data_IF_876109972715
#
_entry.id   IF_876109972715
#
_cell.length_a   1.000
_cell.length_b   1.000
_cell.length_c   1.000
_cell.angle_alpha   90.00
_cell.angle_beta   90.00
_cell.angle_gamma   90.00
#
_symmetry.space_group_name_H-M   'P 1'
#
loop_
_entity.id
_entity.type
_entity.pdbx_description
1 polymer ?
#
# COMPACT_ATOMS: atom_id res chain seq x y z
N UNK A 1 -57.40 -2.03 -37.80
CA UNK A 1 -57.38 -0.93 -36.78
C UNK A 1 -55.61 -1.15 -36.83
N UNK A 2 -54.83 -0.32 -37.23
CA UNK A 2 -53.38 -0.65 -36.97
C UNK A 2 -53.10 0.35 -35.89
N UNK A 3 -51.84 -0.30 -34.81
CA UNK A 3 -51.35 0.19 -33.87
C UNK A 3 -49.91 0.64 -34.32
N UNK A 4 -49.76 2.66 -33.80
CA UNK A 4 -48.25 2.59 -34.24
C UNK A 4 -47.82 2.84 -33.09
N UNK A 5 -46.92 2.24 -32.29
CA UNK A 5 -46.10 2.71 -31.25
C UNK A 5 -45.01 3.80 -31.47
N UNK A 6 -45.11 4.80 -31.06
CA UNK A 6 -43.85 5.27 -31.12
C UNK A 6 -43.18 6.22 -30.15
N UNK A 7 -41.95 5.70 -29.92
CA UNK A 7 -41.16 5.74 -29.19
C UNK A 7 -40.22 7.01 -28.69
N UNK A 8 -40.67 8.08 -27.92
CA UNK A 8 -39.72 9.02 -27.85
C UNK A 8 -38.13 8.72 -26.97
N UNK A 9 -36.86 8.18 -28.14
CA UNK A 9 -35.88 8.63 -27.66
C UNK A 9 -35.41 9.87 -27.11
N UNK A 10 -34.89 10.21 -25.57
CA UNK A 10 -34.74 11.90 -24.82
C UNK A 10 -33.13 11.28 -25.16
N UNK A 11 -32.78 12.18 -26.28
CA UNK A 11 -31.22 12.49 -26.38
C UNK A 11 -30.52 13.38 -25.48
N UNK A 12 -30.24 12.65 -24.09
CA UNK A 12 -28.69 13.59 -23.33
C UNK A 12 -27.74 13.64 -23.44
N UNK A 13 -27.69 15.09 -24.32
CA UNK A 13 -26.48 15.62 -24.97
C UNK A 13 -26.13 15.45 -23.74
N UNK A 14 -24.79 14.75 -23.22
CA UNK A 14 -23.78 14.65 -22.06
C UNK A 14 -22.80 15.63 -22.72
N UNK A 15 -22.22 17.00 -22.41
CA UNK A 15 -21.64 17.85 -22.84
C UNK A 15 -20.16 17.20 -21.79
N UNK A 16 -19.05 16.56 -22.37
CA UNK A 16 -18.28 15.41 -21.86
C UNK A 16 -17.57 16.62 -21.65
N UNK A 17 -17.34 17.28 -20.73
CA UNK A 17 -15.52 18.29 -20.36
C UNK A 17 -14.89 17.45 -20.94
N UNK A 18 -14.15 17.96 -21.65
CA UNK A 18 -12.92 17.27 -22.28
C UNK A 18 -11.83 17.59 -21.03
N UNK A 19 -11.16 16.64 -20.39
CA UNK A 19 -10.01 17.05 -18.98
C UNK A 19 -9.32 17.21 -19.81
N UNK A 20 -8.45 17.98 -19.65
CA UNK A 20 -7.17 18.44 -20.41
C UNK A 20 -6.44 17.45 -19.47
N UNK A 21 -5.40 16.49 -20.31
CA UNK A 21 -4.42 15.41 -19.38
C UNK A 21 -3.46 16.57 -19.69
N UNK A 22 -3.06 16.18 -18.22
CA UNK A 22 -1.72 16.75 -17.52
C UNK A 22 -0.89 15.90 -18.36
N UNK A 23 0.29 16.17 -19.35
CA UNK A 23 1.23 15.38 -19.57
C UNK A 23 2.12 16.04 -18.84
N UNK A 24 2.72 14.66 -18.04
CA UNK A 24 3.78 14.69 -17.31
C UNK A 24 5.20 14.85 -18.10
N UNK A 25 5.52 16.10 -18.47
CA UNK A 25 7.19 15.85 -19.33
C UNK A 25 8.77 15.79 -18.84
N UNK A 26 8.89 15.28 -17.16
CA UNK A 26 9.77 14.58 -17.16
C UNK A 26 9.62 14.40 -15.44
N UNK A 27 10.60 13.76 -15.00
CA UNK A 27 10.78 13.25 -13.41
C UNK A 27 12.09 13.72 -13.40
N UNK A 28 11.96 14.36 -12.21
CA UNK A 28 13.00 15.28 -11.22
C UNK A 28 13.12 14.14 -10.19
N UNK A 29 14.26 13.46 -9.69
CA UNK A 29 14.74 13.01 -8.76
C UNK A 29 15.28 14.20 -7.51
N UNK A 30 14.55 14.17 -6.23
CA UNK A 30 14.30 14.80 -5.10
C UNK A 30 15.61 14.61 -4.70
N UNK A 31 15.41 13.22 -3.76
CA UNK A 31 16.23 12.23 -3.06
C UNK A 31 16.14 11.16 -2.67
N UNK A 32 16.98 10.34 -1.88
CA UNK A 32 17.04 9.32 -1.47
C UNK A 32 17.17 9.16 -0.07
N UNK A 33 16.93 8.55 1.45
CA UNK A 33 16.83 8.50 2.65
C UNK A 33 16.83 7.12 2.63
N UNK A 34 18.10 6.55 3.41
CA UNK A 34 18.64 5.50 3.56
C UNK A 34 18.72 4.93 5.17
N UNK A 35 18.44 4.13 5.88
CA UNK A 35 18.44 3.69 7.14
C UNK A 35 19.17 2.93 7.47
N UNK A 36 20.22 2.79 8.73
CA UNK A 36 21.26 1.99 8.50
C UNK A 36 20.60 0.48 8.64
N UNK A 37 21.15 -0.46 8.11
CA UNK A 37 21.49 -1.87 8.43
C UNK A 37 20.85 -2.34 9.80
N UNK A 38 19.96 -3.39 10.21
CA UNK A 38 19.61 -3.34 11.11
C UNK A 38 18.84 -2.82 11.86
N UNK A 39 18.79 -1.33 11.48
CA UNK A 39 17.75 -0.97 12.70
C UNK A 39 16.68 -1.08 13.60
N UNK A 40 16.48 -1.15 14.78
CA UNK A 40 15.29 -1.49 15.38
C UNK A 40 14.55 -0.22 15.55
N UNK A 41 13.31 -1.04 15.40
CA UNK A 41 11.82 -0.23 16.15
C UNK A 41 11.22 -1.03 16.63
N UNK A 42 11.33 -0.51 17.67
CA UNK A 42 9.85 -1.47 18.86
C UNK A 42 10.35 -3.15 18.72
N UNK A 43 11.58 -3.29 18.90
CA UNK A 43 12.00 -4.67 18.66
C UNK A 43 11.45 -5.88 17.55
N UNK A 44 11.77 -4.65 16.54
CA UNK A 44 11.48 -5.72 15.53
C UNK A 44 12.73 -4.33 14.69
N UNK A 45 13.31 -5.30 13.07
CA UNK A 45 14.09 -4.67 12.12
C UNK A 45 13.72 -4.12 11.35
N UNK A 46 13.87 -2.74 11.44
CA UNK A 46 13.36 -1.82 10.15
C UNK A 46 13.78 -2.14 8.58
N UNK A 47 13.25 -2.81 7.86
CA UNK A 47 14.06 -3.77 6.72
C UNK A 47 12.77 -4.51 5.89
N UNK A 48 13.16 -4.49 4.63
CA UNK A 48 12.54 -5.35 3.88
C UNK A 48 11.17 -4.24 3.04
N UNK A 49 11.47 -2.82 3.43
CA UNK A 49 10.31 -2.09 2.89
C UNK A 49 9.57 -2.14 1.47
N UNK A 50 8.50 -3.00 0.87
CA UNK A 50 8.39 -3.31 -0.20
C UNK A 50 7.09 -2.44 -0.69
N UNK A 51 6.35 -1.41 -0.20
CA UNK A 51 5.19 -1.21 -0.19
C UNK A 51 4.61 0.28 0.74
N UNK A 52 4.35 1.37 -0.01
CA UNK A 52 4.08 2.39 0.39
C UNK A 52 2.73 3.39 0.49
N UNK A 53 1.78 3.81 1.26
CA UNK A 53 0.91 4.37 1.02
C UNK A 53 0.89 5.62 2.37
N UNK A 54 -0.10 6.55 1.81
CA UNK A 54 -0.12 7.81 2.54
C UNK A 54 -1.36 8.38 2.99
N UNK A 55 -2.14 8.26 4.50
CA UNK A 55 -3.24 9.19 4.70
C UNK A 55 -2.81 10.54 4.96
N UNK A 56 -3.70 11.46 3.56
CA UNK A 56 -3.59 12.86 4.03
C UNK A 56 -4.09 13.43 5.61
N UNK A 57 -5.22 12.99 6.03
CA UNK A 57 -6.08 13.45 7.30
C UNK A 57 -5.37 12.90 8.17
N UNK A 58 -4.37 12.10 8.95
CA UNK A 58 -3.71 12.26 9.67
C UNK A 58 -1.80 12.60 9.57
N UNK A 59 -1.77 12.10 8.44
CA UNK A 59 0.10 12.53 8.27
C UNK A 59 0.58 11.77 8.51
N UNK A 60 0.22 10.11 8.33
CA UNK A 60 0.98 8.89 8.58
C UNK A 60 0.95 8.20 6.92
N UNK A 61 2.48 8.36 6.73
CA UNK A 61 2.49 6.87 5.92
C UNK A 61 2.12 5.61 6.38
N UNK A 62 2.22 4.39 5.61
CA UNK A 62 2.07 3.29 5.83
C UNK A 62 2.83 1.92 4.86
N UNK A 63 3.71 1.45 5.71
CA UNK A 63 5.07 0.98 5.19
C UNK A 63 4.92 -0.44 5.38
N UNK A 64 5.02 -1.61 4.17
CA UNK A 64 4.26 -2.68 4.36
C UNK A 64 6.33 -3.40 4.47
N UNK A 65 6.34 -4.40 5.11
CA UNK A 65 7.09 -5.30 4.75
C UNK A 65 7.12 -6.47 4.05
N UNK A 66 7.75 -7.24 3.26
CA UNK A 66 7.63 -8.18 2.45
C UNK A 66 8.41 -9.26 3.55
N UNK A 67 9.18 -8.89 4.43
CA UNK A 67 9.74 -10.06 5.46
C UNK A 67 8.50 -11.36 6.05
N UNK A 68 8.60 -12.72 5.64
CA UNK A 68 7.96 -13.52 5.44
C UNK A 68 7.89 -14.16 6.48
N UNK A 69 7.77 -13.49 7.83
CA UNK A 69 8.08 -13.89 9.07
C UNK A 69 9.35 -14.31 9.34
N UNK A 70 10.69 -14.32 8.15
CA UNK A 70 12.09 -14.71 8.95
C UNK A 70 12.76 -14.05 9.90
N UNK A 71 12.81 -12.87 10.09
CA UNK A 71 13.47 -11.88 10.69
C UNK A 71 12.18 -11.67 11.96
N UNK A 72 11.17 -11.26 12.09
CA UNK A 72 10.06 -10.61 12.70
C UNK A 72 8.93 -11.39 12.54
N UNK A 73 7.57 -11.14 13.00
CA UNK A 73 6.36 -11.79 12.15
C UNK A 73 6.26 -10.87 10.95
N UNK A 74 5.37 -11.03 10.47
CA UNK A 74 5.15 -10.14 9.00
C UNK A 74 4.36 -8.74 9.44
N UNK A 75 4.26 -8.07 9.18
CA UNK A 75 3.96 -6.32 9.84
C UNK A 75 4.10 -4.96 8.51
N UNK A 76 3.48 -4.32 9.11
CA UNK A 76 3.64 -3.29 8.66
C UNK A 76 4.09 -1.74 9.22
N UNK A 77 4.68 -0.88 9.57
CA UNK A 77 4.98 0.06 9.72
C UNK A 77 3.75 1.54 9.35
N UNK A 78 4.23 2.52 10.32
CA UNK A 78 3.67 3.41 10.56
C UNK A 78 4.23 5.00 10.49
N UNK A 79 4.93 5.45 9.46
CA UNK A 79 5.60 6.55 9.68
C UNK A 79 5.28 8.20 9.43
N UNK A 80 5.46 9.27 9.86
CA UNK A 80 5.93 10.38 9.19
C UNK A 80 7.55 10.86 8.48
N UNK A 81 6.84 10.97 7.23
CA UNK A 81 8.28 11.66 6.76
C UNK A 81 7.73 13.02 6.39
N UNK A 82 9.14 13.94 6.67
CA UNK A 82 9.14 15.02 6.12
C UNK A 82 9.94 15.55 4.68
N UNK A 83 8.61 15.92 3.74
CA UNK A 83 9.10 15.66 2.82
C UNK A 83 8.92 17.22 1.90
N UNK A 84 9.66 17.90 1.17
CA UNK A 84 9.88 18.75 0.92
C UNK A 84 9.78 19.06 -1.13
N UNK A 85 9.71 19.80 -1.13
CA UNK A 85 10.36 20.27 -2.84
C UNK A 85 11.75 20.19 -3.12
N UNK A 86 12.87 20.34 -1.66
CA UNK A 86 14.26 20.01 -1.01
C UNK A 86 14.59 18.60 -1.20
N UNK A 87 13.52 17.54 -0.80
CA UNK A 87 14.16 16.57 -0.29
C UNK A 87 13.19 16.06 1.10
N UNK A 88 13.74 15.05 1.28
CA UNK A 88 12.76 14.66 2.85
C UNK A 88 14.39 14.88 3.60
N UNK A 89 13.66 15.70 4.55
CA UNK A 89 14.79 16.42 6.03
C UNK A 89 14.71 15.04 7.25
N UNK A 90 13.66 14.45 7.46
CA UNK A 90 13.51 13.16 8.19
C UNK A 90 12.37 12.19 8.46
N UNK A 91 12.94 10.89 8.63
CA UNK A 91 12.19 10.10 8.62
C UNK A 91 11.54 9.34 10.10
N UNK A 92 10.28 9.75 11.08
CA UNK A 92 9.99 9.41 12.05
C UNK A 92 9.21 8.02 12.10
N UNK A 93 9.70 6.83 11.91
CA UNK A 93 8.61 5.56 12.42
C UNK A 93 7.92 5.67 13.94
N UNK A 94 6.41 5.66 14.16
CA UNK A 94 5.67 6.23 15.13
C UNK A 94 4.65 4.92 15.15
N UNK A 95 4.52 3.76 14.97
CA UNK A 95 4.01 2.53 15.39
C UNK A 95 4.35 1.28 14.74
N UNK A 96 4.15 0.19 14.81
CA UNK A 96 4.91 -0.82 13.74
C UNK A 96 3.23 -2.26 14.55
N UNK A 97 2.63 -2.96 13.53
CA UNK A 97 1.67 -3.40 13.40
C UNK A 97 2.03 -4.84 12.61
N UNK A 98 1.66 -6.18 13.85
CA UNK A 98 1.95 -7.69 12.78
C UNK A 98 0.38 -8.12 12.18
N UNK A 99 1.08 -8.10 10.56
CA UNK A 99 -0.55 -8.62 10.06
C UNK A 99 -0.66 -10.17 10.71
N UNK A 100 -1.95 -10.32 10.88
CA UNK A 100 -2.44 -11.51 11.34
C UNK A 100 -3.13 -12.38 10.67
N UNK A 101 -3.51 -13.81 10.57
CA UNK A 101 -3.91 -14.96 9.87
C UNK A 101 -5.76 -14.50 10.13
N UNK A 102 -6.82 -14.67 9.42
CA UNK A 102 -7.89 -14.92 9.84
C UNK A 102 -8.33 -15.47 11.56
N UNK A 103 -7.88 -16.88 11.53
CA UNK A 103 -7.86 -17.13 12.74
C UNK A 103 -7.24 -16.04 14.35
N UNK A 104 -6.58 -15.15 13.64
CA UNK A 104 -6.18 -14.46 14.19
C UNK A 104 -4.05 -14.59 15.19
N UNK A 105 -4.05 -15.38 14.48
CA UNK A 105 -2.53 -15.85 14.56
C UNK A 105 -1.49 -15.27 14.03
N UNK A 106 -0.26 -15.31 14.31
CA UNK A 106 0.51 -14.80 13.29
C UNK A 106 1.11 -15.76 12.00
N UNK A 107 1.48 -15.22 10.91
CA UNK A 107 1.97 -15.86 9.87
C UNK A 107 3.03 -16.57 10.08
N UNK A 108 3.37 -18.31 9.79
CA UNK A 108 4.57 -18.86 10.32
C UNK A 108 5.02 -18.46 9.41
N UNK A 109 6.88 -18.56 9.48
CA UNK A 109 8.20 -18.28 8.45
C UNK A 109 7.90 -19.39 7.64
N UNK A 110 8.40 -18.98 6.29
CA UNK A 110 8.68 -19.19 5.61
C UNK A 110 9.31 -21.18 5.52
N UNK A 111 10.21 -21.46 6.37
CA UNK A 111 11.15 -22.51 6.59
C UNK A 111 10.08 -23.58 7.39
N UNK A 112 9.18 -23.12 8.20
CA UNK A 112 8.16 -23.90 8.41
C UNK A 112 6.61 -24.42 8.20
N UNK A 113 6.24 -23.71 7.67
CA UNK A 113 5.04 -23.59 6.94
C UNK A 113 4.99 -22.66 5.58
N UNK A 114 5.80 -23.48 4.74
CA UNK A 114 5.71 -21.83 3.13
C UNK A 114 4.72 -21.70 2.46
N UNK A 115 3.53 -23.08 2.49
CA UNK A 115 2.14 -22.74 1.89
C UNK A 115 0.91 -21.87 2.74
N UNK A 116 1.87 -21.29 3.98
CA UNK A 116 0.74 -20.53 4.98
C UNK A 116 1.80 -19.79 5.47
N UNK A 117 2.72 -19.27 4.86
CA UNK A 117 3.42 -18.03 4.87
C UNK A 117 2.79 -16.59 4.31
N UNK A 118 3.14 -15.10 4.54
CA UNK A 118 2.54 -14.64 3.67
C UNK A 118 4.09 -13.55 3.02
N UNK A 119 3.60 -13.52 1.86
CA UNK A 119 5.15 -12.55 1.23
C UNK A 119 3.59 -10.80 0.92
N UNK A 120 3.94 -10.12 1.83
CA UNK A 120 3.56 -8.95 1.90
C UNK A 120 3.89 -7.89 0.82
N UNK A 121 3.26 -7.29 0.16
CA UNK A 121 3.84 -6.79 -1.31
C UNK A 121 3.38 -5.10 -1.42
N UNK A 122 2.11 -4.92 -1.18
CA UNK A 122 1.75 -3.75 -1.29
C UNK A 122 0.36 -3.01 -0.18
N UNK A 123 0.01 -2.01 0.05
CA UNK A 123 -0.92 -2.16 1.30
C UNK A 123 -1.57 -0.53 0.50
N UNK A 124 -2.56 -0.40 1.14
CA UNK A 124 -3.48 0.59 0.57
C UNK A 124 -4.32 0.91 1.70
N UNK A 125 -4.54 2.77 1.91
CA UNK A 125 -5.24 3.05 2.45
C UNK A 125 -6.49 3.81 2.23
N UNK A 126 -7.17 3.48 2.23
CA UNK A 126 -9.16 3.51 1.94
C UNK A 126 -9.75 5.19 3.10
N UNK A 127 -9.39 5.86 2.85
CA UNK A 127 -9.68 7.22 3.73
C UNK A 127 -11.04 7.46 3.59
N UNK A 128 -12.12 6.56 3.05
CA UNK A 128 -13.80 6.98 3.30
C UNK A 128 -14.19 5.58 4.18
N UNK A 129 -13.29 4.22 4.47
CA UNK A 129 -14.30 3.47 5.02
C UNK A 129 -13.06 3.22 6.25
N UNK A 130 -11.86 3.99 5.93
CA UNK A 130 -10.96 4.06 6.80
C UNK A 130 -9.79 2.54 7.29
N UNK A 131 -10.40 2.08 5.88
CA UNK A 131 -9.36 0.46 6.15
C UNK A 131 -8.43 0.44 5.22
N UNK A 132 -7.52 -0.58 5.64
CA UNK A 132 -6.65 -0.69 5.17
C UNK A 132 -6.25 -2.25 4.60
N UNK A 133 -5.92 -2.26 3.17
CA UNK A 133 -5.58 -3.64 2.40
C UNK A 133 -4.55 -3.58 1.82
N UNK A 134 -3.96 -4.66 1.97
CA UNK A 134 -2.73 -5.37 1.51
C UNK A 134 -2.79 -6.64 0.76
N UNK A 135 -1.89 -6.78 -0.02
CA UNK A 135 -1.68 -8.32 -1.10
C UNK A 135 -0.51 -8.70 -0.71
N UNK A 136 -0.69 -9.86 -1.00
CA UNK A 136 1.08 -10.52 -1.02
C UNK A 136 0.70 -11.60 -2.34
N UNK A 137 1.85 -11.20 -2.99
CA UNK A 137 2.62 -12.13 -4.02
C UNK A 137 1.96 -14.21 -3.84
N UNK A 138 1.65 -14.87 -2.63
CA UNK A 138 1.89 -15.60 -2.17
C UNK A 138 3.39 -16.73 -2.44
N UNK A 139 3.01 -18.10 -2.35
CA UNK A 139 4.52 -18.45 -2.28
C UNK A 139 4.68 -19.92 -3.42
N UNK A 140 5.24 -19.59 -4.33
CA UNK A 140 4.98 -20.81 -5.46
C UNK A 140 6.54 -21.57 -5.65
N UNK A 141 6.50 -22.77 -4.52
CA UNK A 141 7.46 -23.93 -4.64
C UNK A 141 7.01 -25.01 -5.94
N UNK A 142 8.29 -24.50 -6.78
CA UNK A 142 8.54 -25.12 -7.56
C UNK A 142 9.26 -26.47 -7.56
N UNK A 143 8.64 -27.93 -7.71
CA UNK A 143 9.84 -29.29 -7.46
C UNK A 143 9.81 -29.36 -8.83
#
# INVERSE_FOLDING_TARGET
MALTLGGCAVHRNSIVKQQTLTTVSKLKYINTYVFPHDQQFRGTTIGGLSGIDYDPASQLYYLICDDRSTINPARFYTAKIALSASGISDVTFKDVKTLKQQDGSSYPKLKVHATHTTDPEAMRYNGLTQQLYWTSEGERLIK
#
